data_IF_081446468535
#
_entry.id   IF_081446468535
#
_cell.length_a   1.000
_cell.length_b   1.000
_cell.length_c   1.000
_cell.angle_alpha   90.00
_cell.angle_beta   90.00
_cell.angle_gamma   90.00
#
_symmetry.space_group_name_H-M   'P 1'
#
loop_
_entity.id
_entity.type
_entity.pdbx_description
1 polymer ?
#
# COMPACT_ATOMS: atom_id res chain seq x y z
N UNK A 1 31.66 -11.26 27.28
CA UNK A 1 33.32 -11.51 27.65
C UNK A 1 33.98 -11.35 26.28
N UNK A 2 35.06 -10.03 26.26
CA UNK A 2 35.79 -9.65 24.99
C UNK A 2 37.12 -10.26 25.88
N UNK A 3 37.76 -11.08 24.59
CA UNK A 3 39.08 -11.77 24.47
C UNK A 3 39.63 -10.77 23.85
N UNK A 4 41.15 -10.41 24.00
CA UNK A 4 41.83 -9.44 23.43
C UNK A 4 42.45 -10.50 21.72
N UNK A 5 42.87 -10.08 20.96
CA UNK A 5 42.97 -10.41 19.81
C UNK A 5 44.68 -11.55 19.66
N UNK A 6 45.31 -10.82 21.13
CA UNK A 6 46.50 -11.81 21.55
C UNK A 6 46.62 -12.99 22.25
N UNK A 7 44.86 -12.96 22.85
CA UNK A 7 44.75 -13.73 23.86
C UNK A 7 44.11 -14.81 23.05
N UNK A 8 43.55 -14.60 21.62
CA UNK A 8 42.76 -15.63 20.78
C UNK A 8 43.61 -16.41 19.96
N UNK A 9 44.90 -15.97 19.90
CA UNK A 9 46.18 -16.61 18.79
C UNK A 9 46.81 -17.85 19.92
N UNK A 10 46.75 -17.71 20.98
CA UNK A 10 47.31 -18.73 21.98
C UNK A 10 46.55 -19.79 21.99
N UNK A 11 45.00 -19.74 22.06
CA UNK A 11 44.39 -21.24 21.52
C UNK A 11 44.45 -21.64 20.52
N UNK A 12 44.68 -23.22 20.87
CA UNK A 12 44.79 -24.37 19.24
C UNK A 12 43.01 -24.13 18.96
N UNK A 13 42.29 -23.14 17.90
CA UNK A 13 41.33 -22.39 17.34
C UNK A 13 41.18 -23.54 16.06
N UNK A 14 41.56 -24.52 15.95
CA UNK A 14 40.89 -25.92 15.15
C UNK A 14 39.64 -26.46 15.55
N UNK A 15 38.36 -26.37 14.91
CA UNK A 15 37.13 -26.27 15.07
C UNK A 15 37.02 -28.31 15.30
N UNK A 16 36.80 -28.45 16.89
CA UNK A 16 36.50 -30.25 16.89
C UNK A 16 35.38 -30.89 16.23
N UNK A 17 34.11 -29.79 15.82
CA UNK A 17 32.53 -29.94 15.36
C UNK A 17 33.25 -29.09 14.76
N UNK A 18 31.81 -29.43 13.48
CA UNK A 18 31.37 -28.67 12.27
C UNK A 18 29.89 -28.90 12.47
N UNK A 19 29.04 -27.93 13.36
CA UNK A 19 27.60 -27.67 12.99
C UNK A 19 27.07 -27.47 12.09
N UNK A 20 27.63 -26.40 10.73
CA UNK A 20 26.72 -26.43 9.59
C UNK A 20 27.49 -26.23 8.30
N UNK A 21 27.29 -26.67 7.72
CA UNK A 21 28.30 -26.22 6.30
C UNK A 21 27.37 -26.28 4.88
N UNK A 22 27.77 -25.21 4.20
CA UNK A 22 26.91 -25.05 2.63
C UNK A 22 27.48 -25.64 1.74
N UNK A 23 26.22 -26.62 0.58
CA UNK A 23 27.22 -27.50 -0.37
C UNK A 23 26.45 -26.61 -1.39
N UNK A 24 26.71 -26.15 -2.72
CA UNK A 24 26.78 -25.32 -3.70
C UNK A 24 26.54 -26.99 -4.95
N UNK A 25 25.07 -26.93 -5.39
CA UNK A 25 25.14 -27.84 -6.48
C UNK A 25 25.38 -27.38 -7.50
N UNK A 26 25.69 -27.81 -8.55
CA UNK A 26 25.84 -27.46 -10.10
C UNK A 26 24.23 -27.53 -10.91
N UNK A 27 23.50 -28.44 -10.13
CA UNK A 27 22.44 -29.18 -10.75
C UNK A 27 21.18 -29.08 -9.65
N UNK A 28 20.10 -28.21 -9.65
CA UNK A 28 18.61 -28.52 -9.09
C UNK A 28 17.91 -29.98 -8.79
N UNK A 29 17.94 -30.47 -9.79
CA UNK A 29 17.86 -31.92 -9.17
C UNK A 29 18.49 -32.93 -8.71
N UNK A 30 20.01 -32.37 -8.88
CA UNK A 30 20.69 -33.17 -7.40
C UNK A 30 20.46 -32.50 -6.29
N UNK A 31 19.61 -31.65 -5.88
CA UNK A 31 19.57 -31.06 -4.77
C UNK A 31 18.70 -31.61 -4.01
N UNK A 32 17.45 -32.13 -4.11
CA UNK A 32 16.73 -33.28 -3.46
C UNK A 32 16.92 -34.31 -3.51
N UNK A 33 17.80 -35.25 -4.64
CA UNK A 33 18.22 -36.53 -3.83
C UNK A 33 18.81 -36.46 -3.14
N UNK A 34 20.20 -35.64 -2.70
CA UNK A 34 20.95 -35.32 -1.98
C UNK A 34 20.55 -34.90 -0.50
N UNK A 35 19.29 -34.44 -0.51
CA UNK A 35 18.99 -33.61 0.83
C UNK A 35 18.57 -35.38 1.01
N UNK A 36 17.61 -35.98 0.41
CA UNK A 36 17.28 -37.19 0.96
C UNK A 36 18.16 -38.34 1.41
N UNK A 37 19.23 -38.47 0.35
CA UNK A 37 20.42 -38.94 0.93
C UNK A 37 21.04 -38.63 2.26
N UNK A 38 21.04 -37.91 2.50
CA UNK A 38 21.77 -36.85 3.68
C UNK A 38 20.82 -37.32 5.04
N UNK A 39 19.51 -36.42 5.05
CA UNK A 39 18.22 -37.03 5.78
C UNK A 39 18.10 -38.80 5.63
N UNK A 40 18.52 -39.50 5.15
CA UNK A 40 18.36 -40.62 5.67
C UNK A 40 19.70 -41.91 5.79
N UNK A 41 20.66 -40.83 6.36
CA UNK A 41 21.89 -41.55 6.70
C UNK A 41 21.99 -41.99 8.08
N UNK A 42 21.94 -43.14 8.26
CA UNK A 42 21.84 -43.21 9.77
C UNK A 42 22.50 -43.35 10.88
N UNK A 43 24.47 -43.24 10.14
CA UNK A 43 25.29 -43.49 10.69
C UNK A 43 25.61 -41.93 11.92
N UNK A 44 25.37 -41.28 11.33
CA UNK A 44 25.47 -39.78 11.37
C UNK A 44 24.03 -39.03 11.70
N UNK A 45 23.54 -38.22 12.42
CA UNK A 45 22.50 -37.59 12.37
C UNK A 45 22.39 -36.36 11.81
N UNK A 46 22.57 -36.28 10.52
CA UNK A 46 22.71 -35.25 9.54
C UNK A 46 21.60 -34.66 9.38
N UNK A 47 20.82 -33.13 9.05
CA UNK A 47 20.03 -33.13 8.36
C UNK A 47 20.26 -31.85 7.29
N UNK A 48 19.83 -32.14 6.36
CA UNK A 48 19.88 -31.47 5.23
C UNK A 48 18.76 -30.50 4.67
N UNK A 49 18.64 -28.96 4.30
CA UNK A 49 17.73 -28.06 4.56
C UNK A 49 18.13 -26.93 3.39
N UNK A 50 17.15 -26.76 2.28
CA UNK A 50 17.34 -25.81 0.93
C UNK A 50 17.14 -24.79 1.27
N UNK A 51 17.98 -24.03 1.85
CA UNK A 51 17.75 -22.33 2.43
C UNK A 51 17.16 -22.04 1.14
N UNK A 52 17.14 -22.00 -0.11
CA UNK A 52 16.75 -21.48 -0.72
C UNK A 52 15.27 -21.61 -0.83
N UNK A 53 15.20 -22.60 -1.13
CA UNK A 53 13.28 -23.54 -0.51
C UNK A 53 12.60 -22.38 0.67
N UNK A 54 13.17 -22.57 1.54
CA UNK A 54 12.96 -21.61 2.59
C UNK A 54 12.57 -20.26 2.66
N UNK A 55 13.61 -19.55 1.98
CA UNK A 55 13.15 -18.19 1.58
C UNK A 55 12.13 -18.05 0.73
N UNK A 56 12.46 -19.11 -0.11
CA UNK A 56 11.13 -18.53 -1.34
C UNK A 56 9.56 -18.78 -0.81
N UNK A 57 9.37 -19.59 -0.08
CA UNK A 57 8.42 -19.82 0.79
C UNK A 57 7.92 -18.39 1.80
N UNK A 58 8.98 -18.16 2.71
CA UNK A 58 8.34 -16.89 3.14
C UNK A 58 8.49 -15.80 2.44
N UNK A 59 9.01 -15.85 1.23
CA UNK A 59 8.07 -14.48 -0.19
C UNK A 59 7.00 -14.87 -0.66
N UNK A 60 6.69 -15.80 -0.70
CA UNK A 60 5.41 -15.97 -1.20
C UNK A 60 4.55 -15.83 -0.02
N UNK A 61 4.40 -16.05 1.12
CA UNK A 61 3.79 -15.95 2.37
C UNK A 61 3.83 -14.06 2.46
N UNK A 62 4.68 -13.73 2.61
CA UNK A 62 5.14 -12.10 2.45
C UNK A 62 3.92 -11.45 1.31
N UNK A 63 3.93 -11.98 0.20
CA UNK A 63 3.48 -11.64 -1.38
C UNK A 63 2.03 -11.95 -1.14
N UNK A 64 1.35 -12.84 -0.40
CA UNK A 64 0.20 -13.23 -0.45
C UNK A 64 -0.56 -12.42 0.76
N UNK A 65 -0.05 -11.81 1.28
CA UNK A 65 -0.75 -10.73 2.22
C UNK A 65 -0.22 -9.43 2.25
N UNK A 66 0.59 -9.21 0.94
CA UNK A 66 0.54 -8.35 0.63
C UNK A 66 -0.60 -7.57 -0.30
N UNK A 67 -0.56 -9.11 -1.25
CA UNK A 67 -2.33 -8.99 -2.09
C UNK A 67 -3.23 -8.82 -1.47
N UNK A 68 -3.57 -9.36 -0.15
CA UNK A 68 -5.01 -9.40 0.71
C UNK A 68 -4.84 -7.59 1.31
N UNK A 69 -3.50 -7.20 1.99
CA UNK A 69 -4.18 -5.63 2.04
C UNK A 69 -4.21 -4.80 0.91
N UNK A 70 -3.57 -4.98 -0.43
CA UNK A 70 -4.07 -4.42 -1.40
C UNK A 70 -5.14 -4.50 -2.05
N UNK A 71 -6.04 -5.92 -1.57
CA UNK A 71 -7.11 -5.70 -2.08
C UNK A 71 -8.45 -5.15 -1.00
N UNK A 72 -8.02 -5.36 0.48
CA UNK A 72 -8.92 -4.36 1.25
C UNK A 72 -8.21 -2.79 1.18
N UNK A 73 -7.40 -2.50 0.29
CA UNK A 73 -7.00 -0.67 0.99
C UNK A 73 -8.13 -0.60 -0.66
N UNK A 74 -7.97 -1.47 -1.66
CA UNK A 74 -9.17 -1.14 -3.31
C UNK A 74 -10.80 -0.85 -2.88
N UNK A 75 -11.20 -2.16 -1.79
CA UNK A 75 -12.65 -2.14 -1.15
C UNK A 75 -12.82 -0.61 -0.50
N UNK A 76 -12.06 -0.50 0.31
CA UNK A 76 -12.25 1.13 1.19
C UNK A 76 -12.07 1.74 0.46
N UNK A 77 -11.28 1.98 -0.52
CA UNK A 77 -11.01 3.22 -1.67
C UNK A 77 -12.45 3.70 -2.55
N UNK A 78 -13.18 2.00 -3.03
CA UNK A 78 -14.18 2.82 -3.73
C UNK A 78 -15.36 2.58 -2.31
N UNK A 79 -15.22 2.38 -1.37
CA UNK A 79 -16.44 2.56 0.15
C UNK A 79 -16.33 4.15 0.04
N UNK A 80 -15.28 4.86 -0.15
CA UNK A 80 -15.00 6.18 0.37
C UNK A 80 -15.48 7.08 -0.65
N UNK A 81 -14.93 6.25 -2.13
CA UNK A 81 -15.50 7.49 -3.29
C UNK A 81 -16.60 7.19 -3.26
N UNK A 82 -17.37 5.84 -2.95
CA UNK A 82 -19.20 6.32 -3.36
C UNK A 82 -19.94 7.09 -2.17
N UNK A 83 -18.93 6.77 -0.68
CA UNK A 83 -19.24 7.87 0.60
C UNK A 83 -19.22 9.35 -0.19
N UNK A 84 -18.05 9.49 -0.79
CA UNK A 84 -17.70 11.01 -0.90
C UNK A 84 -19.17 11.83 -2.43
N UNK A 85 -19.29 10.45 -3.30
CA UNK A 85 -20.38 10.95 -3.95
C UNK A 85 -21.85 11.22 -3.70
N UNK A 86 -21.94 10.05 -2.64
CA UNK A 86 -22.92 10.05 -1.88
C UNK A 86 -23.57 11.59 -0.95
N UNK A 87 -22.45 12.06 -0.36
CA UNK A 87 -22.44 13.26 0.29
C UNK A 87 -22.41 14.62 -0.74
N UNK A 88 -21.54 14.43 -1.68
CA UNK A 88 -21.64 15.57 -2.82
C UNK A 88 -23.59 15.67 -3.32
N UNK A 89 -23.97 14.74 -3.59
CA UNK A 89 -25.05 14.58 -4.06
C UNK A 89 -26.35 14.93 -2.94
N UNK A 90 -25.86 14.97 -1.86
CA UNK A 90 -26.70 14.86 -0.50
C UNK A 90 -26.97 16.84 0.27
N UNK A 91 -25.23 16.97 -0.27
CA UNK A 91 -24.94 18.41 0.03
C UNK A 91 -25.68 19.42 -1.03
N UNK A 92 -25.80 18.57 -2.07
CA UNK A 92 -26.44 19.37 -3.66
C UNK A 92 -27.91 19.68 -3.08
N UNK A 93 -28.56 18.61 -2.51
CA UNK A 93 -29.82 18.90 -2.43
C UNK A 93 -30.31 19.39 -1.24
N UNK A 94 -29.35 19.93 -0.29
CA UNK A 94 -29.44 21.11 1.00
C UNK A 94 -29.22 22.63 -0.03
N UNK A 95 -28.46 22.58 -0.64
CA UNK A 95 -27.95 24.00 -1.46
C UNK A 95 -29.42 24.42 -2.56
N UNK A 96 -30.17 23.48 -3.01
CA UNK A 96 -30.66 24.07 -4.22
C UNK A 96 -31.37 25.35 -4.07
N UNK A 97 -31.61 25.98 -2.83
CA UNK A 97 -32.46 26.96 -2.92
C UNK A 97 -31.61 28.35 -3.24
N UNK A 98 -30.11 28.35 -2.53
CA UNK A 98 -29.14 29.10 -3.00
C UNK A 98 -28.55 29.15 -4.56
N UNK A 99 -28.41 27.71 -5.14
CA UNK A 99 -28.31 28.02 -6.50
C UNK A 99 -29.23 28.40 -7.11
N UNK A 100 -30.69 28.27 -6.87
CA UNK A 100 -31.71 29.06 -7.59
C UNK A 100 -31.74 30.43 -7.59
N UNK A 101 -31.18 31.33 -6.42
CA UNK A 101 -30.87 31.90 -6.42
C UNK A 101 -29.46 32.78 -7.34
N UNK A 102 -28.53 31.86 -6.95
CA UNK A 102 -27.49 32.08 -7.92
C UNK A 102 -27.65 32.33 -9.41
N UNK A 103 -28.86 31.21 -9.59
CA UNK A 103 -29.23 31.43 -11.46
C UNK A 103 -29.79 32.14 -11.27
N UNK A 104 -30.52 33.48 -10.82
CA UNK A 104 -31.72 34.89 -11.10
C UNK A 104 -30.84 35.73 -11.00
N UNK A 105 -29.63 35.79 -10.64
CA UNK A 105 -28.36 36.40 -10.93
C UNK A 105 -27.31 36.25 -12.59
N UNK A 106 -27.61 35.03 -12.77
CA UNK A 106 -27.38 34.96 -14.37
C UNK A 106 -26.36 33.54 -14.19
N UNK A 107 -25.84 33.14 -13.07
CA UNK A 107 -24.50 31.92 -13.08
C UNK A 107 -24.86 31.22 -13.99
N UNK A 108 -23.90 30.79 -14.72
CA UNK A 108 -23.78 30.01 -15.88
C UNK A 108 -23.40 28.35 -15.11
N UNK A 109 -24.34 27.08 -15.61
CA UNK A 109 -24.52 26.23 -15.23
C UNK A 109 -23.29 25.14 -15.32
N UNK A 110 -22.22 25.75 -15.63
CA UNK A 110 -20.80 25.45 -16.10
C UNK A 110 -19.64 25.51 -14.74
N UNK A 111 -20.21 26.77 -14.27
CA UNK A 111 -19.51 26.94 -12.71
C UNK A 111 -20.27 25.91 -11.70
N UNK A 112 -21.33 25.60 -12.14
CA UNK A 112 -21.97 24.62 -10.86
C UNK A 112 -20.93 23.65 -10.92
N UNK A 113 -20.57 22.91 -12.16
CA UNK A 113 -20.02 21.60 -12.32
C UNK A 113 -18.74 21.57 -12.25
N UNK A 114 -17.65 22.88 -12.26
CA UNK A 114 -16.49 23.03 -11.92
C UNK A 114 -16.30 22.94 -11.39
N UNK A 115 -17.21 23.82 -9.81
CA UNK A 115 -17.64 24.28 -8.53
C UNK A 115 -17.43 22.87 -7.39
N UNK A 116 -18.19 21.86 -8.39
CA UNK A 116 -18.50 20.48 -7.50
C UNK A 116 -17.12 19.37 -7.65
N UNK A 117 -17.05 19.67 -9.15
CA UNK A 117 -15.64 18.67 -9.17
C UNK A 117 -14.15 19.63 -8.13
N UNK A 118 -14.00 20.59 -8.55
CA UNK A 118 -12.71 21.21 -7.73
C UNK A 118 -13.19 21.14 -6.30
N UNK A 119 -14.36 20.61 -5.61
CA UNK A 119 -14.65 20.21 -4.06
C UNK A 119 -14.13 18.87 -3.80
N UNK A 120 -14.91 17.87 -5.16
CA UNK A 120 -14.05 16.84 -4.49
C UNK A 120 -12.96 16.69 -4.55
N UNK A 121 -11.75 17.29 -5.74
CA UNK A 121 -10.46 17.10 -5.85
C UNK A 121 -9.83 17.70 -4.40
N UNK A 122 -10.54 18.98 -4.14
CA UNK A 122 -9.77 19.61 -2.75
C UNK A 122 -9.91 18.47 -1.84
N UNK A 123 -10.92 17.75 -1.64
CA UNK A 123 -11.15 16.68 -0.60
C UNK A 123 -10.10 15.68 -0.91
N UNK A 124 -10.21 15.30 -1.84
CA UNK A 124 -9.13 14.11 -2.15
C UNK A 124 -7.60 14.13 -1.92
N UNK A 125 -7.42 15.48 -2.44
CA UNK A 125 -5.73 15.91 -2.42
C UNK A 125 -5.61 16.25 -0.72
N UNK A 126 -6.79 16.64 0.27
CA UNK A 126 -6.88 17.00 1.62
C UNK A 126 -6.52 15.64 2.34
N UNK A 127 -7.28 14.86 1.89
CA UNK A 127 -6.96 12.92 2.69
C UNK A 127 -5.76 12.55 2.01
N UNK A 128 -5.04 12.76 1.00
CA UNK A 128 -4.08 12.18 0.40
C UNK A 128 -2.77 12.44 1.41
N UNK A 129 -3.09 14.25 2.02
CA UNK A 129 -2.05 14.63 2.44
C UNK A 129 -1.87 14.66 3.90
N UNK A 130 -3.03 14.31 4.61
CA UNK A 130 -3.28 13.17 5.69
C UNK A 130 -2.80 12.23 5.75
N UNK A 131 -3.36 11.25 5.13
CA UNK A 131 -2.56 9.84 5.11
C UNK A 131 -0.94 10.02 5.01
N UNK A 132 -0.64 10.59 3.53
CA UNK A 132 1.06 10.73 3.82
C UNK A 132 1.69 11.40 5.01
N UNK A 133 1.35 11.76 5.58
CA UNK A 133 0.98 12.74 7.13
C UNK A 133 1.38 11.62 8.48
N UNK A 134 -0.11 11.10 8.16
CA UNK A 134 -0.10 10.41 8.86
C UNK A 134 0.80 9.15 8.88
N UNK A 135 1.01 8.36 7.70
CA UNK A 135 1.65 7.16 7.50
C UNK A 135 3.61 7.31 7.64
N UNK A 136 3.78 8.48 7.45
CA UNK A 136 4.92 9.73 7.67
C UNK A 136 5.82 8.99 9.80
N UNK A 137 4.41 10.15 10.23
CA UNK A 137 4.58 10.04 11.49
C UNK A 137 4.58 8.60 12.21
N UNK A 138 3.72 7.66 11.82
CA UNK A 138 3.24 6.33 12.08
C UNK A 138 4.81 5.74 12.41
N UNK A 139 5.50 5.44 11.12
CA UNK A 139 6.86 4.92 10.80
C UNK A 139 7.41 5.81 11.72
N UNK A 140 7.69 7.21 12.02
CA UNK A 140 9.02 7.46 12.57
C UNK A 140 8.53 7.20 14.21
N UNK A 141 7.17 7.03 15.02
CA UNK A 141 7.28 6.92 15.85
C UNK A 141 7.23 4.81 16.42
N UNK A 142 7.13 4.33 15.33
CA UNK A 142 7.09 2.62 15.55
C UNK A 142 8.63 2.12 14.73
N UNK A 143 9.29 2.90 13.89
CA UNK A 143 10.33 2.05 13.51
C UNK A 143 11.33 1.61 14.31
N UNK A 144 11.66 2.11 15.64
CA UNK A 144 12.36 1.95 16.81
C UNK A 144 12.40 0.46 17.66
N UNK A 145 10.70 0.46 17.68
CA UNK A 145 9.96 -0.28 18.28
C UNK A 145 10.22 -1.93 17.23
N UNK A 146 9.74 -1.55 16.19
CA UNK A 146 10.16 -2.63 14.61
C UNK A 146 11.49 -3.46 14.54
N UNK A 147 12.68 -2.24 14.68
CA UNK A 147 13.52 -2.80 14.85
C UNK A 147 13.87 -3.52 15.96
N UNK A 148 13.87 -3.25 17.33
CA UNK A 148 14.54 -4.42 18.47
C UNK A 148 13.68 -5.27 18.42
N UNK A 149 12.07 -5.61 18.67
CA UNK A 149 11.60 -6.48 18.78
C UNK A 149 11.48 -7.24 17.53
N UNK A 150 11.62 -6.89 16.32
CA UNK A 150 11.01 -7.82 14.89
C UNK A 150 12.38 -7.45 14.20
N UNK A 151 13.25 -6.99 14.18
CA UNK A 151 14.28 -7.14 13.27
C UNK A 151 14.46 -6.19 11.67
N UNK A 152 12.82 -5.24 12.15
CA UNK A 152 12.29 -4.78 11.01
C UNK A 152 12.86 -3.34 10.32
N UNK A 153 13.12 -3.10 9.58
CA UNK A 153 14.01 -1.76 9.47
C UNK A 153 13.35 -1.67 8.06
N UNK A 154 12.63 -0.35 8.53
CA UNK A 154 11.22 0.05 7.12
C UNK A 154 12.11 1.20 6.57
N UNK A 155 11.95 0.97 5.49
CA UNK A 155 13.34 2.32 4.49
C UNK A 155 12.26 2.98 4.24
N UNK A 156 12.80 4.48 4.02
CA UNK A 156 12.32 5.98 4.38
C UNK A 156 11.99 6.35 2.96
N UNK A 157 11.74 5.10 2.07
CA UNK A 157 11.97 5.71 0.34
C UNK A 157 10.36 6.11 0.03
N UNK A 158 9.21 6.76 1.06
CA UNK A 158 8.13 6.61 0.90
C UNK A 158 7.69 7.49 -0.04
N UNK A 159 8.48 8.39 -0.99
CA UNK A 159 8.41 8.67 -2.17
C UNK A 159 8.63 8.77 -3.38
N UNK A 160 8.45 7.09 -3.30
CA UNK A 160 8.44 6.49 -4.61
C UNK A 160 7.91 6.87 -5.72
N UNK A 161 8.42 6.60 -7.25
CA UNK A 161 7.54 6.98 -8.52
C UNK A 161 6.19 6.10 -8.39
N UNK A 162 6.37 5.07 -8.45
CA UNK A 162 5.49 3.87 -7.77
C UNK A 162 4.06 4.28 -6.73
N UNK A 163 4.75 5.14 -5.91
CA UNK A 163 3.43 5.54 -5.24
C UNK A 163 2.63 7.00 -6.02
N UNK A 164 3.45 7.66 -6.40
CA UNK A 164 3.28 9.11 -7.50
C UNK A 164 1.93 8.71 -8.01
N UNK A 165 2.12 7.33 -8.84
CA UNK A 165 1.47 6.67 -10.01
C UNK A 165 0.00 6.23 -9.24
N UNK A 166 0.32 5.72 -7.98
CA UNK A 166 -0.68 5.44 -7.18
C UNK A 166 -1.18 6.33 -7.00
N UNK A 167 -1.06 7.59 -5.90
CA UNK A 167 -2.13 8.95 -5.91
C UNK A 167 -2.35 9.41 -7.19
N UNK A 168 -2.13 9.39 -8.37
CA UNK A 168 -2.44 9.83 -9.89
C UNK A 168 -3.48 8.74 -10.22
N UNK A 169 -3.38 7.67 -10.04
CA UNK A 169 -4.98 6.75 -9.76
C UNK A 169 -5.84 7.14 -8.89
N UNK A 170 -5.84 7.45 -8.17
CA UNK A 170 -6.54 7.81 -6.82
C UNK A 170 -7.11 9.32 -7.55
N UNK A 171 -6.51 10.09 -7.57
CA UNK A 171 -6.95 11.65 -8.23
C UNK A 171 -8.51 11.09 -9.56
N UNK A 172 -7.67 10.50 -10.34
CA UNK A 172 -8.18 10.06 -11.53
C UNK A 172 -9.39 9.24 -11.32
N UNK A 173 -9.71 8.41 -10.26
CA UNK A 173 -10.76 7.81 -9.91
C UNK A 173 -11.97 8.66 -8.96
N UNK A 174 -11.23 9.62 -8.58
CA UNK A 174 -11.83 10.65 -7.54
C UNK A 174 -12.41 11.26 -8.76
N UNK A 175 -11.81 11.94 -10.00
CA UNK A 175 -12.62 13.02 -10.62
C UNK A 175 -13.61 12.05 -11.03
N UNK A 176 -13.74 10.91 -12.07
CA UNK A 176 -14.57 10.11 -12.81
C UNK A 176 -15.63 9.70 -12.17
N UNK A 177 -15.52 9.79 -10.61
CA UNK A 177 -16.57 9.34 -9.81
C UNK A 177 -17.46 10.74 -9.86
N UNK A 178 -16.69 11.94 -9.16
CA UNK A 178 -17.68 13.17 -9.01
C UNK A 178 -17.92 13.67 -10.30
N UNK A 179 -17.59 13.22 -11.61
CA UNK A 179 -18.27 13.23 -12.82
C UNK A 179 -19.83 13.52 -12.52
N UNK A 180 -20.57 12.14 -11.93
CA UNK A 180 -21.69 11.79 -11.96
C UNK A 180 -22.50 12.65 -11.29
N UNK A 181 -22.12 13.41 -10.22
CA UNK A 181 -22.99 14.48 -8.88
C UNK A 181 -22.66 15.98 -9.91
N UNK A 182 -21.78 15.92 -10.11
CA UNK A 182 -21.64 17.41 -11.59
C UNK A 182 -22.22 17.20 -12.32
N UNK A 183 -22.50 16.47 -13.48
CA UNK A 183 -23.13 16.14 -14.76
C UNK A 183 -24.82 16.53 -14.46
N UNK A 184 -25.29 15.69 -13.50
CA UNK A 184 -26.41 15.38 -12.94
C UNK A 184 -26.88 17.20 -12.52
N UNK A 185 -25.73 17.54 -11.52
CA UNK A 185 -26.33 19.51 -10.98
C UNK A 185 -26.36 19.80 -12.28
N UNK A 186 -25.37 20.01 -13.65
CA UNK A 186 -25.23 20.82 -14.73
C UNK A 186 -27.05 20.53 -15.51
N UNK A 187 -27.32 19.25 -15.72
CA UNK A 187 -28.46 18.94 -16.19
C UNK A 187 -29.63 19.49 -15.67
N UNK A 188 -29.84 19.40 -14.02
CA UNK A 188 -31.07 19.76 -13.88
C UNK A 188 -30.92 21.34 -13.58
N UNK A 189 -29.70 21.90 -13.96
CA UNK A 189 -29.37 23.83 -13.82
C UNK A 189 -29.90 23.86 -15.57
N UNK A 190 -29.79 23.02 -16.09
CA UNK A 190 -30.64 23.59 -17.71
C UNK A 190 -32.13 23.34 -18.13
N UNK A 191 -32.35 21.94 -17.34
CA UNK A 191 -33.79 21.66 -17.81
C UNK A 191 -34.75 22.63 -17.12
N UNK A 192 -34.35 23.74 -16.14
CA UNK A 192 -35.59 24.21 -15.53
C UNK A 192 -35.55 25.58 -16.33
N UNK A 193 -35.16 25.52 -17.18
CA UNK A 193 -35.38 26.66 -18.54
C UNK A 193 -36.42 26.63 -19.73
N UNK A 194 -36.82 25.12 -19.99
CA UNK A 194 -37.65 24.89 -20.92
C UNK A 194 -39.39 24.88 -20.59
N UNK A 195 -39.45 24.89 -19.55
CA UNK A 195 -40.79 24.97 -19.28
C UNK A 195 -41.77 26.18 -19.03
N UNK A 196 -40.92 27.04 -18.80
CA UNK A 196 -41.60 28.86 -18.83
C UNK A 196 -40.95 29.64 -20.67
N UNK A 197 -41.85 29.10 -21.51
CA UNK A 197 -42.54 29.64 -22.59
C UNK A 197 -43.50 29.29 -22.75
#
# INVERSE_FOLDING_TARGET
MKISAEQALQHDLTPKNITAFMLGLNSKMATFRLQRAINDYRYEPLVAILPGVALAELWQMMSTMEKVLLLVSLLVLLASLIGMATMLLASMRERYPEISVLRAIGARPWFIFTLIELEALLISVAGIAVALSGLTLSVAQLQDYLGEHYGLFISRDFYSADVGFLLLLVLIATFTIALIPAINAYRRSVGTNSDNS
#
